data_IF_892232522697
#
_entry.id   IF_892232522697
#
_cell.length_a   1.000
_cell.length_b   1.000
_cell.length_c   1.000
_cell.angle_alpha   90.00
_cell.angle_beta   90.00
_cell.angle_gamma   90.00
#
_symmetry.space_group_name_H-M   'P 1'
#
loop_
_entity.id
_entity.type
_entity.pdbx_description
1 polymer ?
#
# COMPACT_ATOMS: atom_id res chain seq x y z
N UNK A 1 15.61 -0.74 -0.30
CA UNK A 1 14.79 -0.53 -1.97
C UNK A 1 13.69 0.05 -1.82
N UNK A 2 13.47 0.77 -2.81
CA UNK A 2 12.29 1.58 -3.02
C UNK A 2 11.35 1.77 -4.13
N UNK A 3 10.44 1.84 -4.10
CA UNK A 3 9.09 1.24 -5.13
C UNK A 3 8.18 2.34 -4.99
N UNK A 4 7.05 2.33 -6.29
CA UNK A 4 5.74 2.79 -5.60
C UNK A 4 5.09 1.57 -6.78
N UNK A 5 4.40 0.59 -6.51
CA UNK A 5 2.82 0.23 -6.87
C UNK A 5 2.11 0.84 -7.27
N UNK A 6 1.67 0.85 -8.50
CA UNK A 6 0.35 1.28 -9.20
C UNK A 6 -0.78 1.05 -9.49
N UNK A 7 -2.24 1.38 -9.40
CA UNK A 7 -3.45 0.15 -9.47
C UNK A 7 -3.78 -0.36 -8.80
N UNK A 8 -2.72 -0.48 -7.68
CA UNK A 8 -3.60 -1.60 -6.51
C UNK A 8 -4.67 -1.97 -5.52
N UNK A 9 -5.09 -2.97 -5.74
CA UNK A 9 -6.44 -3.34 -4.77
C UNK A 9 -5.62 -3.04 -3.08
N UNK A 10 -6.61 -2.44 -2.67
CA UNK A 10 -6.11 -1.73 -0.75
C UNK A 10 -7.44 -2.07 -0.34
N UNK A 11 -7.55 -2.93 0.89
CA UNK A 11 -8.37 -3.11 1.22
C UNK A 11 -8.31 -2.40 2.83
N UNK A 12 -9.42 -1.86 3.24
CA UNK A 12 -9.49 -1.31 4.73
C UNK A 12 -10.71 -1.72 4.95
N UNK A 13 -10.62 -1.18 6.57
CA UNK A 13 -12.35 -1.29 7.18
C UNK A 13 -13.15 -0.67 6.37
N UNK A 14 -13.24 0.36 5.57
CA UNK A 14 -14.05 1.11 4.98
C UNK A 14 -14.36 0.29 3.67
N UNK A 15 -13.72 -0.68 2.69
CA UNK A 15 -13.84 -1.64 1.87
C UNK A 15 -12.43 -1.67 1.03
N UNK A 16 -12.59 -1.99 -0.08
CA UNK A 16 -11.44 -2.37 -0.73
C UNK A 16 -11.73 -1.46 -2.07
N UNK A 17 -10.90 -0.59 -2.67
CA UNK A 17 -10.27 0.49 -3.55
C UNK A 17 -8.82 0.34 -4.08
N UNK A 18 -9.17 1.01 -5.52
CA UNK A 18 -7.70 1.17 -6.40
C UNK A 18 -6.66 2.65 -5.70
N UNK A 19 -5.63 2.14 -5.38
CA UNK A 19 -4.67 2.78 -5.15
C UNK A 19 -3.58 3.03 -5.66
N UNK A 20 -2.67 3.78 -5.33
CA UNK A 20 -1.47 3.17 -5.53
C UNK A 20 -0.17 3.21 -4.05
N UNK A 21 0.94 2.69 -4.27
CA UNK A 21 0.98 1.89 -2.88
C UNK A 21 2.63 2.88 -2.51
N UNK A 22 3.09 3.32 -1.85
CA UNK A 22 5.03 3.44 -1.77
C UNK A 22 5.15 2.33 -0.86
N UNK A 23 6.35 1.70 -1.56
CA UNK A 23 7.18 0.78 -0.91
C UNK A 23 8.80 1.24 -0.59
N UNK A 24 9.29 1.22 0.79
CA UNK A 24 10.33 1.53 0.81
C UNK A 24 10.91 0.29 2.07
N UNK A 25 11.94 -0.23 2.19
CA UNK A 25 12.82 -1.30 2.64
C UNK A 25 11.34 -2.16 3.13
N UNK A 26 11.30 -2.63 2.25
CA UNK A 26 9.36 -3.69 2.75
C UNK A 26 8.83 -3.07 3.78
N UNK A 27 8.51 -2.04 3.68
CA UNK A 27 7.42 -1.58 4.23
C UNK A 27 5.93 -0.55 3.46
N UNK A 28 5.16 -0.38 3.46
CA UNK A 28 4.10 0.73 2.37
C UNK A 28 4.61 1.78 4.44
N UNK A 29 5.18 3.22 2.91
CA UNK A 29 5.14 4.14 3.79
C UNK A 29 4.26 5.19 3.48
N UNK A 30 3.28 5.09 2.14
CA UNK A 30 2.64 5.86 2.00
C UNK A 30 0.82 4.84 0.86
N UNK A 31 -0.12 5.20 1.31
CA UNK A 31 -0.81 4.75 0.44
C UNK A 31 -1.94 6.31 -0.39
N UNK A 32 -2.02 5.88 -0.96
CA UNK A 32 -2.43 7.26 -2.03
C UNK A 32 -3.04 7.10 -3.66
N UNK A 33 -3.90 8.21 -4.18
CA UNK A 33 -3.94 7.88 -5.59
C UNK A 33 -3.15 8.78 -6.67
N UNK A 34 -2.08 8.96 -7.45
CA UNK A 34 -1.70 9.15 -8.70
C UNK A 34 -0.01 9.59 -7.86
N UNK A 35 0.49 8.92 -6.83
CA UNK A 35 1.70 9.10 -6.47
C UNK A 35 2.81 9.15 -7.75
N UNK A 36 3.35 10.40 -7.94
CA UNK A 36 4.86 10.06 -9.00
C UNK A 36 5.88 10.42 -7.67
N UNK A 37 7.04 9.47 -8.07
CA UNK A 37 7.99 9.90 -7.44
C UNK A 37 9.10 9.63 -8.75
N UNK A 38 9.92 11.00 -8.53
CA UNK A 38 11.38 10.98 -9.54
C UNK A 38 12.25 9.66 -8.67
N UNK A 39 12.93 8.99 -9.93
CA UNK A 39 14.08 8.22 -9.82
C UNK A 39 13.72 7.10 -8.78
N UNK A 40 12.44 6.75 -8.46
CA UNK A 40 11.77 4.67 -8.12
C UNK A 40 11.10 4.47 -8.82
N UNK A 41 11.08 3.35 -9.33
CA UNK A 41 10.87 2.03 -9.51
C UNK A 41 9.56 2.15 -9.93
N UNK A 42 8.57 2.42 -11.03
CA UNK A 42 7.20 2.34 -10.69
C UNK A 42 6.78 0.55 -11.18
N UNK A 43 5.34 0.21 -10.71
CA UNK A 43 5.44 -1.41 -10.77
C UNK A 43 3.94 -1.22 -11.10
N UNK A 44 3.29 -2.02 -12.33
CA UNK A 44 1.80 -2.32 -12.34
C UNK A 44 1.35 -3.12 -10.94
N UNK A 45 0.57 -3.02 -10.18
CA UNK A 45 -0.16 -3.84 -9.46
C UNK A 45 -1.71 -4.10 -9.53
N UNK A 46 -1.98 -3.64 -10.99
CA UNK A 46 -3.38 -3.72 -11.66
C UNK A 46 -4.21 -5.35 -11.16
N UNK A 47 -3.08 -6.02 -11.50
CA UNK A 47 -3.27 -7.77 -11.04
C UNK A 47 -2.44 -8.57 -9.97
N UNK A 48 -2.20 -7.45 -9.24
CA UNK A 48 -1.71 -8.09 -7.92
C UNK A 48 -2.99 -8.71 -7.09
N UNK A 49 -2.98 -9.57 -7.08
CA UNK A 49 -4.51 -9.91 -6.02
C UNK A 49 -3.79 -10.66 -4.45
N UNK A 50 -4.05 -10.00 -3.05
CA UNK A 50 -3.21 -10.74 -1.94
C UNK A 50 -4.32 -11.94 -1.78
N UNK A 51 -3.68 -12.79 -1.35
CA UNK A 51 -4.71 -13.82 -0.82
C UNK A 51 -4.93 -13.68 0.55
N UNK A 52 -4.56 -12.92 1.20
CA UNK A 52 -4.49 -12.00 2.77
C UNK A 52 -4.94 -10.72 2.69
N UNK A 53 -5.76 -10.65 3.34
CA UNK A 53 -6.26 -9.30 4.23
C UNK A 53 -5.58 -8.75 4.83
N UNK A 54 -4.15 -7.83 4.02
CA UNK A 54 -3.80 -7.57 5.15
C UNK A 54 -4.47 -6.17 5.86
N UNK A 55 -4.79 -6.45 7.41
CA UNK A 55 -5.86 -5.71 8.23
C UNK A 55 -4.20 -4.70 8.69
N UNK A 56 -3.97 -3.57 8.31
CA UNK A 56 -3.17 -2.34 8.01
C UNK A 56 -3.79 -1.51 9.59
N UNK A 57 -3.37 -1.70 10.70
CA UNK A 57 -3.85 -0.65 11.53
C UNK A 57 -2.62 0.20 11.73
N UNK A 58 -2.95 1.51 11.83
CA UNK A 58 -2.46 2.90 11.52
C UNK A 58 -2.65 3.19 12.84
N UNK A 59 -2.72 2.82 13.95
CA UNK A 59 -2.78 3.19 15.63
C UNK A 59 -1.63 3.01 16.69
N UNK A 60 -1.25 3.35 17.29
CA UNK A 60 -0.38 3.25 18.42
C UNK A 60 -0.64 2.19 18.90
N UNK A 61 0.60 1.49 19.43
CA UNK A 61 0.43 -0.04 19.95
C UNK A 61 0.09 0.29 21.52
N UNK A 62 -0.76 1.06 21.69
CA UNK A 62 -1.41 1.01 23.09
C UNK A 62 -2.40 -0.06 23.22
N UNK A 63 -3.04 -0.63 22.24
CA UNK A 63 -4.81 -1.09 22.72
C UNK A 63 -4.48 -2.93 22.10
N UNK A 64 -3.64 -3.67 22.51
CA UNK A 64 -3.30 -5.09 22.62
C UNK A 64 -3.47 -4.95 24.20
N UNK A 65 -3.98 -5.35 24.48
CA UNK A 65 -4.50 -6.23 26.14
C UNK A 65 -5.66 -7.46 25.57
#
# INVERSE_FOLDING_TARGET
>A
MCFVMKNVNVTSDQGSYRSDVVVKDNHVVKVGKCIKMDGVKEIDGSDVVSETIINWFSGPKKDLI
#
